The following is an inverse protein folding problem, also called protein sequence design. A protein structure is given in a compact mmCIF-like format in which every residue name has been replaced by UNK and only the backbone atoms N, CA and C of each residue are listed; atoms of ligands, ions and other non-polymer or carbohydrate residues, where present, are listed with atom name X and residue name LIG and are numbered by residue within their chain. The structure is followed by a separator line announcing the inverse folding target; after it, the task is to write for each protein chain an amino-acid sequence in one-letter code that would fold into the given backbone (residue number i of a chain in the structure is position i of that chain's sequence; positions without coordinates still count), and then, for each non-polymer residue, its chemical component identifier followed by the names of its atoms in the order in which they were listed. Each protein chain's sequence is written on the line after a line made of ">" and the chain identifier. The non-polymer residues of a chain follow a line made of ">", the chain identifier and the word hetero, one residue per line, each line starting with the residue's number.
data_IF_425218396938
#
_entry.id   IF_425218396938
#
_cell.length_a   1.000
_cell.length_b   1.000
_cell.length_c   1.000
_cell.angle_alpha   90.00
_cell.angle_beta   90.00
_cell.angle_gamma   90.00
#
_symmetry.space_group_name_H-M   'P 1'
#
loop_
_entity.id
_entity.type
_entity.pdbx_description
1 polymer ?
#
# COMPACT_ATOMS: atom_id res chain seq x y z
N UNK A 1 6.45 5.00 25.61
CA UNK A 1 6.27 4.42 24.50
C UNK A 1 5.40 4.35 24.03
N UNK A 2 3.55 4.32 24.84
CA UNK A 2 2.36 4.72 24.21
C UNK A 2 2.44 6.00 23.39
N UNK A 3 3.24 6.62 24.38
CA UNK A 3 3.21 8.22 23.97
C UNK A 3 3.50 8.57 22.84
N UNK A 4 4.25 7.75 22.42
CA UNK A 4 4.77 7.65 20.84
C UNK A 4 3.75 7.86 19.53
N UNK A 5 2.93 7.08 19.76
CA UNK A 5 2.16 6.16 18.68
C UNK A 5 1.01 7.34 18.30
N UNK A 6 0.83 8.53 17.18
CA UNK A 6 0.07 9.23 16.97
C UNK A 6 -1.24 8.72 16.82
N UNK A 7 -2.49 9.49 16.90
CA UNK A 7 -3.56 9.48 16.53
C UNK A 7 -3.41 8.89 14.46
N UNK A 8 -4.04 8.35 14.67
CA UNK A 8 -4.44 7.35 13.07
C UNK A 8 -4.87 8.61 12.57
N UNK A 9 -4.86 8.43 10.86
CA UNK A 9 -5.20 9.78 9.87
C UNK A 9 -6.59 10.34 10.32
N UNK A 10 -7.57 9.43 10.25
CA UNK A 10 -8.66 9.16 10.05
C UNK A 10 -9.57 9.74 11.38
N UNK A 11 -8.77 9.40 12.80
CA UNK A 11 -8.99 10.04 13.92
C UNK A 11 -9.06 11.15 13.48
N UNK A 12 -7.48 11.76 13.38
CA UNK A 12 -6.87 13.26 13.01
C UNK A 12 -8.59 14.37 12.55
N UNK A 13 -8.63 13.63 11.39
CA UNK A 13 -9.69 14.01 10.31
C UNK A 13 -11.23 14.06 11.34
N UNK A 14 -11.55 13.37 11.44
CA UNK A 14 -12.83 13.44 12.74
C UNK A 14 -12.92 14.23 13.41
N UNK A 15 -11.37 14.58 13.67
CA UNK A 15 -11.57 15.89 14.90
C UNK A 15 -11.64 17.21 14.09
N UNK A 16 -10.80 17.03 12.85
CA UNK A 16 -10.80 18.71 12.64
C UNK A 16 -12.15 18.63 11.76
N UNK A 17 -13.11 17.72 10.98
CA UNK A 17 -14.40 17.69 10.89
C UNK A 17 -15.99 17.78 11.92
N UNK A 18 -15.35 17.58 13.26
CA UNK A 18 -16.15 17.89 13.86
C UNK A 18 -17.37 18.45 14.21
N UNK A 19 -17.00 19.71 14.04
CA UNK A 19 -18.13 21.23 14.00
C UNK A 19 -18.70 21.45 12.49
N UNK A 20 -17.86 20.57 11.67
CA UNK A 20 -18.36 20.75 10.08
C UNK A 20 -19.40 20.02 10.14
N UNK A 21 -20.40 20.59 8.76
CA UNK A 21 -21.33 19.68 8.30
C UNK A 21 -21.44 20.32 6.47
N UNK A 22 -21.64 19.12 5.67
CA UNK A 22 -21.92 19.22 4.78
C UNK A 22 -23.48 20.08 4.37
N UNK A 23 -23.04 20.49 2.80
CA UNK A 23 -24.71 20.94 2.49
C UNK A 23 -26.20 20.16 2.58
N UNK A 24 -27.05 20.82 3.49
CA UNK A 24 -28.09 20.03 4.14
C UNK A 24 -28.58 19.07 2.84
N UNK A 25 -28.44 19.29 1.20
CA UNK A 25 -29.53 18.42 0.37
C UNK A 25 -28.71 17.63 -0.98
N UNK A 26 -27.22 17.90 -0.10
CA UNK A 26 -26.16 16.88 -1.10
C UNK A 26 -25.83 16.02 -0.74
N UNK A 27 -25.04 15.11 -1.80
CA UNK A 27 -24.67 13.47 -1.97
C UNK A 27 -23.55 14.24 -1.18
N UNK A 28 -22.93 12.99 -0.73
CA UNK A 28 -21.76 13.07 0.59
C UNK A 28 -20.65 12.23 0.00
N UNK A 29 -19.64 12.15 -1.11
CA UNK A 29 -18.48 11.87 -1.12
C UNK A 29 -17.41 11.70 -0.41
N UNK A 30 -17.22 10.52 -0.25
CA UNK A 30 -16.19 9.78 0.99
C UNK A 30 -14.83 9.72 -0.13
N UNK A 31 -14.51 10.18 -0.28
CA UNK A 31 -12.86 9.67 -0.80
C UNK A 31 -11.40 9.88 -0.19
N UNK A 32 -11.66 9.50 0.67
CA UNK A 32 -10.83 9.21 2.11
C UNK A 32 -10.06 7.94 2.23
N UNK A 33 -10.90 6.95 2.26
CA UNK A 33 -10.67 5.57 2.26
C UNK A 33 -10.50 4.84 1.26
N UNK A 34 -8.57 4.59 1.13
CA UNK A 34 -8.55 3.45 -0.11
C UNK A 34 -8.88 2.25 -0.07
N UNK A 35 -10.18 1.96 0.70
CA UNK A 35 -11.20 0.47 0.43
C UNK A 35 -12.12 0.19 -1.25
N UNK A 36 -11.47 -0.84 -1.60
CA UNK A 36 -12.32 -0.80 -2.49
C UNK A 36 -14.11 -1.02 -2.24
N UNK A 37 -15.01 -0.30 -3.30
CA UNK A 37 -16.40 -0.47 -2.92
C UNK A 37 -17.22 -1.14 -4.57
N UNK A 38 -16.00 -1.89 -4.48
CA UNK A 38 -16.83 -3.09 -5.39
C UNK A 38 -16.97 -4.09 -4.38
N UNK A 39 -18.11 -5.05 -5.26
CA UNK A 39 -18.69 -6.23 -4.21
C UNK A 39 -17.55 -7.59 -4.20
N UNK A 40 -17.66 -7.82 -3.27
CA UNK A 40 -16.38 -9.10 -3.12
C UNK A 40 -16.99 -10.36 -4.44
N UNK A 41 -15.80 -10.88 -5.41
CA UNK A 41 -16.48 -11.55 -6.34
C UNK A 41 -17.02 -12.72 -5.98
N UNK A 42 -17.88 -13.48 -6.12
CA UNK A 42 -19.03 -14.52 -5.58
C UNK A 42 -18.27 -16.15 -5.84
N UNK A 43 -17.21 -16.25 -6.82
CA UNK A 43 -16.67 -17.36 -6.68
C UNK A 43 -15.48 -17.31 -5.15
N UNK A 44 -15.14 -16.37 -4.81
CA UNK A 44 -14.77 -16.15 -3.60
C UNK A 44 -15.52 -16.94 -2.47
N UNK A 45 -16.61 -15.94 -2.31
CA UNK A 45 -17.82 -16.18 -1.44
C UNK A 45 -18.34 -17.33 -1.42
N UNK A 46 -18.40 -17.96 -2.56
CA UNK A 46 -18.57 -19.45 -2.40
C UNK A 46 -17.78 -20.09 -1.59
N UNK A 47 -16.55 -20.04 -2.66
CA UNK A 47 -15.27 -21.04 -1.78
C UNK A 47 -15.58 -20.85 0.28
N UNK A 48 -15.56 -19.85 0.57
CA UNK A 48 -15.54 -19.55 1.73
C UNK A 48 -16.84 -20.30 2.26
N UNK A 49 -18.00 -20.65 1.77
CA UNK A 49 -19.21 -21.08 2.61
C UNK A 49 -19.05 -22.18 2.44
N UNK A 50 -18.76 -22.73 0.80
CA UNK A 50 -18.15 -24.30 0.93
C UNK A 50 -17.38 -25.27 1.96
N UNK A 51 -16.25 -24.05 2.81
CA UNK A 51 -15.08 -24.41 3.15
C UNK A 51 -15.17 -23.88 4.92
N UNK A 52 -16.51 -23.47 5.30
CA UNK A 52 -16.84 -23.16 6.56
C UNK A 52 -16.40 -24.26 7.69
N UNK A 53 -16.67 -25.12 7.15
CA UNK A 53 -16.79 -26.63 8.30
C UNK A 53 -15.47 -26.97 8.57
N UNK A 54 -14.24 -26.50 7.95
CA UNK A 54 -13.23 -26.90 8.26
C UNK A 54 -12.63 -25.72 9.86
N UNK A 55 -13.64 -24.83 10.42
CA UNK A 55 -13.47 -24.04 11.29
C UNK A 55 -13.15 -24.79 12.74
N UNK A 56 -13.35 -25.99 12.53
CA UNK A 56 -12.74 -27.00 13.54
C UNK A 56 -11.58 -27.45 13.51
N UNK A 57 -10.63 -26.65 12.82
CA UNK A 57 -9.14 -27.57 12.75
C UNK A 57 -8.16 -26.26 12.47
N UNK A 58 -6.96 -25.93 13.34
CA UNK A 58 -6.04 -25.20 13.43
C UNK A 58 -5.43 -25.29 12.38
N UNK A 59 -4.86 -23.80 11.77
CA UNK A 59 -4.34 -24.21 10.43
C UNK A 59 -2.90 -23.64 10.87
N UNK A 60 -1.83 -24.34 9.45
CA UNK A 60 -0.47 -24.05 9.54
C UNK A 60 -0.08 -22.91 9.90
N UNK A 61 0.91 -22.15 10.29
CA UNK A 61 1.42 -20.75 10.06
C UNK A 61 2.05 -20.40 9.16
N UNK A 62 2.42 -21.56 8.38
CA UNK A 62 3.34 -21.29 6.82
C UNK A 62 2.58 -20.99 6.07
N UNK A 63 1.32 -21.30 6.24
CA UNK A 63 0.35 -21.41 5.13
C UNK A 63 0.09 -22.99 4.64
N UNK A 64 -1.26 -23.04 3.77
CA UNK A 64 -1.33 -24.86 3.80
C UNK A 64 -0.92 -24.61 2.15
N UNK A 65 -0.62 -25.69 1.68
CA UNK A 65 -0.20 -25.87 0.15
C UNK A 65 -0.50 -25.16 -0.52
N UNK A 66 -1.71 -25.45 -0.94
CA UNK A 66 -2.58 -25.22 -1.73
C UNK A 66 -2.69 -23.64 -2.20
N UNK A 67 -2.36 -22.59 -1.15
CA UNK A 67 -2.73 -21.22 -0.89
C UNK A 67 -1.20 -20.47 -1.36
N UNK A 68 -0.13 -21.54 -0.91
CA UNK A 68 1.29 -21.19 -1.61
C UNK A 68 1.26 -21.35 -2.84
N UNK A 69 0.29 -22.26 -3.44
CA UNK A 69 0.64 -22.91 -4.57
C UNK A 69 0.10 -22.09 -5.42
N UNK A 70 -1.32 -21.59 -5.77
CA UNK A 70 -1.77 -20.14 -5.95
C UNK A 70 -0.88 -19.09 -5.89
N UNK A 71 -0.37 -18.36 -5.01
CA UNK A 71 0.52 -17.08 -4.62
C UNK A 71 1.91 -17.43 -5.73
N UNK A 72 2.44 -18.26 -5.73
CA UNK A 72 3.57 -18.93 -6.16
C UNK A 72 3.33 -18.66 -7.99
N UNK A 73 2.33 -19.13 -8.31
CA UNK A 73 1.49 -19.34 -9.26
C UNK A 73 1.56 -17.72 -10.01
N UNK A 74 1.07 -17.48 -9.28
CA UNK A 74 0.31 -15.45 -9.37
C UNK A 74 2.04 -15.17 -9.55
N UNK A 75 2.42 -14.85 -8.85
CA UNK A 75 4.07 -14.42 -8.48
C UNK A 75 4.85 -14.60 -10.16
N UNK A 76 5.23 -16.31 -9.85
CA UNK A 76 5.69 -16.56 -11.46
C UNK A 76 5.44 -16.26 -12.58
N UNK A 77 4.16 -15.68 -12.77
CA UNK A 77 3.18 -16.09 -13.77
C UNK A 77 3.59 -14.18 -14.19
N UNK A 78 2.77 -13.71 -13.05
CA UNK A 78 3.16 -12.15 -13.27
C UNK A 78 4.69 -11.29 -13.32
N UNK A 79 5.81 -11.92 -12.67
CA UNK A 79 6.92 -11.23 -12.74
C UNK A 79 7.63 -12.15 -14.08
N UNK A 80 7.29 -12.84 -14.29
CA UNK A 80 8.34 -13.75 -14.77
C UNK A 80 9.38 -14.81 -14.27
N UNK A 81 8.70 -15.01 -12.99
CA UNK A 81 9.84 -15.62 -11.96
C UNK A 81 9.72 -16.88 -12.17
N UNK A 82 10.95 -17.79 -11.38
CA UNK A 82 10.57 -19.33 -10.70
C UNK A 82 10.87 -19.39 -9.25
N UNK A 83 10.00 -18.48 -8.07
CA UNK A 83 10.18 -18.85 -6.99
C UNK A 83 10.00 -20.25 -6.40
N UNK A 84 10.39 -20.97 -5.66
CA UNK A 84 10.05 -22.03 -4.63
C UNK A 84 8.99 -21.99 -3.48
N UNK A 85 8.70 -23.06 -3.06
CA UNK A 85 7.75 -22.70 -1.58
C UNK A 85 8.53 -22.84 -0.59
N UNK A 86 9.73 -22.67 -0.47
CA UNK A 86 10.89 -21.66 0.58
C UNK A 86 11.01 -20.33 0.41
N UNK A 87 10.94 -20.03 -0.87
CA UNK A 87 10.65 -18.61 -0.88
C UNK A 87 9.65 -17.47 -0.92
N UNK A 88 8.41 -18.19 -0.41
CA UNK A 88 7.24 -17.66 -0.17
C UNK A 88 6.96 -18.16 1.19
N UNK A 89 5.61 -16.67 1.98
CA UNK A 89 5.00 -17.21 3.17
C UNK A 89 3.78 -16.40 3.16
N UNK A 90 2.45 -17.19 2.69
CA UNK A 90 1.18 -16.63 2.94
C UNK A 90 1.58 -15.65 4.75
N UNK A 91 0.16 -14.76 4.16
CA UNK A 91 0.29 -13.98 5.67
C UNK A 91 -1.41 -13.34 5.84
N UNK A 92 -1.30 -12.88 7.23
CA UNK A 92 -2.40 -12.63 7.40
C UNK A 92 -2.66 -10.94 6.73
N UNK A 93 -2.46 -10.74 5.34
CA UNK A 93 -2.34 -9.69 5.04
C UNK A 93 -1.20 -8.94 5.29
N UNK A 94 -0.88 -8.38 4.02
CA UNK A 94 0.84 -7.47 4.35
C UNK A 94 0.72 -6.46 5.73
N UNK A 95 -0.15 -6.20 6.16
CA UNK A 95 0.17 -5.17 7.36
C UNK A 95 0.78 -6.50 8.74
N UNK A 96 -0.03 -7.37 8.61
CA UNK A 96 0.97 -8.18 9.41
C UNK A 96 2.60 -8.38 9.32
N UNK A 97 3.42 -8.43 8.32
CA UNK A 97 4.38 -8.07 8.03
C UNK A 97 5.21 -6.86 8.11
N UNK A 98 4.69 -5.92 7.43
CA UNK A 98 4.73 -4.52 7.78
C UNK A 98 4.77 -4.11 9.30
N UNK A 99 4.56 -4.62 10.33
CA UNK A 99 4.62 -4.39 11.70
C UNK A 99 5.46 -4.90 12.16
N UNK A 100 5.07 -6.68 12.45
CA UNK A 100 5.63 -7.89 12.96
C UNK A 100 7.55 -7.90 12.33
N UNK A 101 7.95 -7.86 10.99
CA UNK A 101 8.87 -8.00 10.64
C UNK A 101 10.62 -6.97 10.67
N UNK A 102 9.97 -5.65 11.22
CA UNK A 102 11.23 -5.00 11.73
C UNK A 102 10.74 -5.01 13.52
N UNK A 103 10.20 -5.43 14.16
CA UNK A 103 10.68 -6.16 15.01
C UNK A 103 11.14 -7.13 15.38
N UNK A 104 10.95 -8.88 14.47
CA UNK A 104 11.28 -9.30 14.55
C UNK A 104 13.30 -9.82 13.66
N UNK A 105 13.56 -8.60 12.91
CA UNK A 105 14.17 -8.41 12.19
C UNK A 105 15.58 -7.33 12.79
N UNK A 106 15.27 -6.80 13.53
CA UNK A 106 15.68 -5.61 14.28
C UNK A 106 16.18 -6.18 15.67
N UNK A 107 15.28 -6.90 16.30
CA UNK A 107 15.50 -7.24 17.34
C UNK A 107 17.03 -7.94 17.83
N UNK A 108 17.51 -7.35 19.17
CA UNK A 108 18.37 -7.73 19.68
C UNK A 108 19.60 -7.02 18.87
N UNK A 109 19.50 -6.26 17.85
CA UNK A 109 20.18 -4.64 17.42
C UNK A 109 20.87 -3.75 18.62
N UNK A 110 21.76 -3.12 18.41
CA UNK A 110 21.89 -2.26 19.37
C UNK A 110 21.39 -0.87 19.17
N UNK A 111 21.48 -0.32 17.89
CA UNK A 111 21.02 1.20 17.43
C UNK A 111 20.42 0.51 16.27
N UNK A 112 19.55 -0.46 16.03
CA UNK A 112 18.65 -0.29 15.22
C UNK A 112 17.80 0.75 14.32
N UNK A 113 18.25 0.63 12.82
CA UNK A 113 17.93 2.08 11.74
C UNK A 113 16.86 1.61 10.85
N UNK A 114 15.64 2.05 10.52
CA UNK A 114 15.12 1.86 9.58
C UNK A 114 14.49 3.15 8.63
N UNK A 115 14.44 2.67 7.45
CA UNK A 115 14.20 3.95 6.78
C UNK A 115 12.93 3.73 5.58
N UNK A 116 11.79 4.52 5.85
CA UNK A 116 10.79 4.38 4.95
C UNK A 116 10.31 5.88 4.23
N UNK A 117 9.53 5.60 2.84
CA UNK A 117 9.12 7.01 2.33
C UNK A 117 8.42 8.11 3.27
N UNK A 118 8.74 9.17 3.19
CA UNK A 118 7.73 10.27 3.55
C UNK A 118 6.95 11.16 2.54
N UNK A 119 5.33 11.18 2.56
CA UNK A 119 4.65 10.76 3.32
C UNK A 119 4.50 9.37 3.38
N UNK A 120 3.67 8.49 3.81
CA UNK A 120 3.84 6.99 4.30
C UNK A 120 2.58 6.39 5.01
N UNK A 121 2.22 5.55 4.56
CA UNK A 121 1.55 4.07 5.51
C UNK A 121 2.28 4.21 6.61
N UNK A 122 1.07 4.53 7.61
CA UNK A 122 1.04 5.35 9.08
C UNK A 122 2.02 3.84 9.72
N UNK A 123 1.58 2.41 9.31
CA UNK A 123 2.11 0.97 9.65
C UNK A 123 3.36 1.20 9.75
N UNK A 124 4.53 2.17 8.96
CA UNK A 124 5.93 1.95 9.39
C UNK A 124 6.05 2.76 10.26
N UNK A 125 5.65 3.64 10.09
CA UNK A 125 6.07 4.32 11.73
C UNK A 125 5.59 3.24 13.15
N UNK A 126 4.51 3.01 12.91
CA UNK A 126 4.18 2.16 13.89
C UNK A 126 4.87 0.62 14.64
N UNK A 127 5.98 0.61 13.53
CA UNK A 127 6.39 -0.84 13.04
C UNK A 127 8.20 -0.17 13.88
N UNK A 128 8.37 1.45 13.18
CA UNK A 128 9.73 1.55 13.81
C UNK A 128 9.40 1.72 14.80
N UNK A 129 8.60 2.39 15.74
CA UNK A 129 8.58 2.69 16.98
C UNK A 129 8.57 1.20 17.96
N UNK A 130 7.71 0.35 17.52
CA UNK A 130 7.90 -0.82 18.14
C UNK A 130 8.97 -1.78 17.94
N UNK A 131 9.85 -1.29 17.06
CA UNK A 131 10.96 -1.84 16.78
C UNK A 131 12.24 -1.26 17.71
N UNK A 132 11.56 -0.01 18.33
CA UNK A 132 13.09 1.20 18.96
C UNK A 132 13.91 1.66 17.86
N UNK A 133 13.32 1.44 16.69
CA UNK A 133 14.52 1.54 15.73
C UNK A 133 14.72 3.36 15.60
N UNK A 134 15.75 3.90 15.33
CA UNK A 134 15.97 5.32 14.18
C UNK A 134 15.07 5.33 13.33
N UNK A 135 14.82 6.17 13.17
CA UNK A 135 14.00 6.64 11.48
C UNK A 135 14.55 7.08 10.70
N UNK A 136 14.51 6.93 9.43
CA UNK A 136 15.33 7.62 8.38
C UNK A 136 14.34 7.71 7.53
N UNK A 137 14.13 9.29 7.44
CA UNK A 137 12.79 9.97 6.47
C UNK A 137 13.12 10.01 5.05
N UNK A 138 12.67 9.47 4.03
CA UNK A 138 12.56 9.77 2.52
C UNK A 138 11.73 10.63 1.96
N UNK A 139 11.67 11.69 2.37
CA UNK A 139 11.18 12.76 1.99
C UNK A 139 11.04 12.85 -0.11
N UNK A 140 9.71 12.64 -0.41
CA UNK A 140 9.08 12.73 -1.39
C UNK A 140 8.58 13.90 -2.15
N UNK A 141 9.52 14.62 -2.64
CA UNK A 141 9.11 16.00 -3.30
C UNK A 141 8.96 16.12 -4.55
N UNK A 142 8.50 17.48 -5.53
CA UNK A 142 8.19 17.69 -6.42
C UNK A 142 9.44 17.92 -7.00
N UNK A 143 10.71 18.09 -6.18
CA UNK A 143 11.68 18.16 -6.62
C UNK A 143 12.40 17.04 -7.06
N UNK A 144 12.63 15.56 -6.33
CA UNK A 144 13.23 14.67 -6.24
C UNK A 144 12.35 13.52 -7.37
N UNK A 145 10.91 14.28 -8.36
CA UNK A 145 9.85 13.15 -8.83
C UNK A 145 9.33 12.21 -7.72
N UNK A 146 9.03 12.57 -6.64
CA UNK A 146 8.47 11.57 -5.25
C UNK A 146 9.56 10.40 -5.33
N UNK A 147 10.75 10.14 -5.46
CA UNK A 147 11.75 9.17 -5.72
C UNK A 147 12.57 8.92 -4.64
N UNK A 148 12.05 7.88 -3.62
CA UNK A 148 12.98 7.99 -2.31
C UNK A 148 14.67 7.66 -2.50
N UNK A 149 15.48 8.22 -1.57
CA UNK A 149 16.72 7.99 -1.61
C UNK A 149 17.29 8.31 -0.58
N UNK A 150 18.77 7.54 -0.39
CA UNK A 150 19.67 7.81 0.84
C UNK A 150 20.46 8.09 0.67
N UNK A 151 21.09 9.20 1.25
CA UNK A 151 22.75 9.59 1.29
C UNK A 151 23.43 8.46 1.48
N UNK A 152 24.94 8.44 1.18
CA UNK A 152 25.91 7.41 1.45
C UNK A 152 26.01 7.24 3.00
N UNK A 153 26.18 8.59 3.83
CA UNK A 153 26.07 8.14 5.11
C UNK A 153 25.01 7.09 6.19
N UNK A 154 24.13 7.53 5.51
CA UNK A 154 22.53 6.68 5.99
C UNK A 154 22.40 4.95 5.18
N UNK A 155 23.12 4.93 3.31
CA UNK A 155 23.41 3.59 3.63
C UNK A 155 23.93 2.93 3.87
N UNK A 156 25.10 3.64 4.84
CA UNK A 156 26.25 2.88 6.00
C UNK A 156 25.57 2.62 7.15
N UNK A 157 24.33 3.15 7.84
CA UNK A 157 23.80 3.15 9.09
C UNK A 157 22.62 2.39 9.05
N UNK A 158 22.03 2.25 8.00
CA UNK A 158 20.70 1.19 7.54
C UNK A 158 20.85 0.07 8.00
N UNK A 159 19.67 -0.59 8.60
CA UNK A 159 19.10 -2.14 8.33
C UNK A 159 18.03 -2.64 7.85
N UNK A 160 17.23 -1.42 8.11
CA UNK A 160 15.86 -2.52 7.10
C UNK A 160 15.51 -1.25 6.51
N UNK A 161 15.05 -0.86 5.16
CA UNK A 161 14.57 0.23 3.96
C UNK A 161 12.64 -0.62 3.68
N UNK A 162 12.28 0.02 4.16
CA UNK A 162 10.51 -0.09 3.36
C UNK A 162 10.19 0.75 2.32
N UNK A 163 10.17 -0.02 0.97
CA UNK A 163 10.21 0.76 -0.28
C UNK A 163 8.43 0.68 -0.03
N UNK A 164 7.50 1.54 -0.88
CA UNK A 164 6.32 1.21 -1.49
C UNK A 164 6.01 1.72 -2.81
N UNK A 165 5.94 0.80 -3.84
CA UNK A 165 6.04 0.69 -5.04
C UNK A 165 4.97 -0.19 -5.23
N UNK A 166 4.16 0.26 -6.08
CA UNK A 166 3.17 1.55 -6.33
C UNK A 166 3.32 2.01 -5.23
N UNK A 167 2.85 3.60 -4.86
CA UNK A 167 3.38 4.52 -3.56
C UNK A 167 1.96 4.85 -3.11
N UNK A 168 1.56 4.64 -1.69
CA UNK A 168 0.88 5.49 -1.28
C UNK A 168 1.18 6.34 -0.10
N UNK A 169 0.92 7.76 -0.51
CA UNK A 169 -0.09 8.16 -1.45
C UNK A 169 0.00 8.81 -2.59
N UNK A 170 1.22 8.91 -3.29
CA UNK A 170 1.44 9.79 -4.34
C UNK A 170 1.24 9.20 -5.70
N UNK A 171 0.78 7.34 -5.82
CA UNK A 171 0.98 6.88 -7.05
C UNK A 171 2.19 6.60 -7.55
N UNK A 172 3.09 7.02 -6.79
CA UNK A 172 4.25 6.68 -8.16
C UNK A 172 4.94 5.55 -7.84
N UNK A 173 5.18 4.84 -8.89
CA UNK A 173 6.05 3.68 -9.40
C UNK A 173 7.81 4.01 -9.51
N UNK A 174 8.21 3.21 -8.98
CA UNK A 174 10.16 2.92 -8.72
C UNK A 174 10.29 1.76 -10.15
N UNK A 175 11.01 2.80 -11.55
CA UNK A 175 11.25 2.14 -12.96
C UNK A 175 11.91 0.50 -11.99
N UNK A 176 11.95 -0.74 -12.95
CA UNK A 176 13.04 -1.45 -12.74
C UNK A 176 14.07 -0.98 -12.20
N UNK A 177 15.32 0.00 -13.23
CA UNK A 177 16.39 0.42 -13.05
C UNK A 177 16.50 0.89 -11.41
N UNK A 178 15.74 1.94 -11.13
CA UNK A 178 15.63 2.37 -9.94
C UNK A 178 15.69 1.63 -8.56
N UNK A 179 14.70 0.28 -8.87
CA UNK A 179 14.81 -0.45 -7.86
C UNK A 179 15.85 -1.77 -8.44
N UNK A 180 16.63 -1.92 -9.35
CA UNK A 180 18.05 -2.84 -9.12
C UNK A 180 18.86 -1.83 -8.51
N UNK A 181 19.12 -0.22 -8.81
CA UNK A 181 20.37 -0.20 -8.03
C UNK A 181 19.65 0.22 -6.52
N UNK A 182 18.70 0.12 -5.93
CA UNK A 182 18.22 -0.32 -4.56
C UNK A 182 18.25 -1.64 -4.04
N UNK A 183 18.17 -2.72 -4.78
CA UNK A 183 19.06 -4.28 -4.75
C UNK A 183 20.66 -4.25 -4.74
N UNK A 184 20.96 -3.72 -5.41
CA UNK A 184 22.32 -3.03 -5.60
C UNK A 184 23.55 -2.85 -3.87
N UNK A 185 22.50 -1.94 -3.63
CA UNK A 185 23.07 -0.82 -2.76
C UNK A 185 22.61 -1.91 -1.22
N UNK A 186 21.59 -2.28 -1.00
CA UNK A 186 21.45 -3.44 -0.19
C UNK A 186 21.85 -4.54 0.12
N UNK A 187 22.70 -5.49 -1.23
CA UNK A 187 23.64 -6.01 -1.09
C UNK A 187 25.44 -5.31 -0.78
N UNK A 188 25.14 -4.47 -1.10
CA UNK A 188 26.58 -3.67 -0.80
C UNK A 188 26.99 -3.12 0.43
N UNK A 189 25.47 -2.66 1.04
CA UNK A 189 25.47 -2.27 2.43
C UNK A 189 25.04 -3.19 3.72
N UNK A 190 24.39 -4.38 3.20
CA UNK A 190 24.20 -5.07 3.89
C UNK A 190 22.87 -4.94 4.74
N UNK A 191 22.15 -4.14 4.29
CA UNK A 191 20.38 -3.97 4.78
C UNK A 191 19.09 -4.59 4.09
N UNK A 192 18.49 -4.90 4.47
CA UNK A 192 17.18 -5.51 4.14
C UNK A 192 16.51 -4.20 3.55
N UNK A 193 15.70 -4.51 2.54
CA UNK A 193 14.89 -4.19 1.78
C UNK A 193 13.32 -5.16 1.73
N UNK A 194 12.12 -4.46 2.02
CA UNK A 194 10.80 -4.89 1.33
C UNK A 194 10.21 -3.98 0.88
N UNK A 195 9.50 -4.14 0.23
CA UNK A 195 9.06 -3.71 -1.23
C UNK A 195 7.29 -3.35 -1.15
N UNK A 196 6.51 -3.17 -0.16
CA UNK A 196 5.14 -3.16 -0.14
C UNK A 196 4.80 -2.94 -1.37
N UNK A 197 4.12 -3.67 -2.08
CA UNK A 197 3.49 -3.79 -3.68
C UNK A 197 1.86 -4.38 -3.71
N UNK A 198 1.23 -3.92 -2.59
CA UNK A 198 -0.13 -4.12 -2.37
C UNK A 198 -1.03 -3.60 -3.70
N UNK A 199 -0.27 -2.72 -4.42
CA UNK A 199 -1.07 -1.72 -5.75
C UNK A 199 -0.25 -2.07 -6.76
N UNK A 200 0.37 -3.18 -7.05
CA UNK A 200 1.13 -3.53 -8.27
C UNK A 200 0.12 -4.15 -9.43
N UNK A 201 -1.41 -4.12 -8.87
CA UNK A 201 -2.38 -4.76 -10.30
C UNK A 201 -2.92 -3.78 -10.64
N UNK A 202 -2.97 -2.70 -9.72
CA UNK A 202 -3.69 -0.92 -10.14
C UNK A 202 -2.87 -0.52 -11.50
N UNK A 203 -3.44 -0.40 -11.72
CA UNK A 203 -2.68 0.05 -12.76
C UNK A 203 -3.74 0.58 -14.43
N UNK A 204 -2.65 1.60 -15.33
CA UNK A 204 -3.87 2.20 -16.71
C UNK A 204 -3.21 1.02 -17.74
N UNK A 205 -2.03 0.78 -18.02
CA UNK A 205 -1.36 0.38 -19.46
C UNK A 205 -0.12 -0.69 -19.32
N UNK A 206 1.09 0.20 -18.58
CA UNK A 206 1.59 -0.76 -18.30
C UNK A 206 2.15 -0.98 -16.41
N UNK A 207 2.06 -2.53 -16.41
CA UNK A 207 2.43 -2.80 -15.45
C UNK A 207 3.59 -2.41 -14.57
N UNK A 208 3.38 -2.31 -13.01
CA UNK A 208 5.16 -2.04 -12.38
C UNK A 208 5.54 -3.18 -12.11
N UNK A 209 6.87 -3.16 -11.88
CA UNK A 209 7.81 -3.88 -11.95
C UNK A 209 7.69 -4.43 -10.48
N UNK A 210 8.52 -5.34 -10.15
CA UNK A 210 8.59 -6.01 -9.07
C UNK A 210 9.78 -5.79 -8.40
N UNK A 211 10.00 -5.74 -7.45
CA UNK A 211 11.32 -5.51 -6.60
C UNK A 211 12.18 -7.38 -6.79
N UNK A 212 11.71 -7.89 -6.96
CA UNK A 212 11.89 -9.43 -7.26
C UNK A 212 12.67 -9.63 -8.65
N UNK A 213 11.80 -8.97 -9.82
CA UNK A 213 12.69 -8.67 -11.03
C UNK A 213 13.45 -7.56 -10.95
N UNK A 214 13.70 -6.71 -10.30
CA UNK A 214 15.37 -5.87 -10.25
C UNK A 214 16.41 -6.94 -9.38
N UNK A 215 15.77 -7.45 -8.47
CA UNK A 215 16.97 -8.73 -7.94
C UNK A 215 17.42 -9.85 -8.81
N UNK A 216 16.78 -10.08 -9.79
CA UNK A 216 17.20 -10.56 -10.93
C UNK A 216 18.60 -10.13 -11.93
N UNK A 217 17.69 -9.16 -12.26
CA UNK A 217 18.78 -8.16 -12.80
C UNK A 217 19.87 -7.50 -12.31
N UNK A 218 19.34 -7.57 -11.34
CA UNK A 218 20.93 -7.07 -10.37
C UNK A 218 22.05 -8.43 -10.04
N UNK A 219 21.61 -9.36 -10.59
CA UNK A 219 22.79 -10.78 -10.44
C UNK A 219 22.16 -11.10 -9.06
N UNK A 220 21.35 -11.50 -8.60
CA UNK A 220 20.88 -11.65 -7.08
C UNK A 220 19.59 -12.33 -7.55
N UNK A 221 19.75 -13.97 -8.02
CA UNK A 221 18.77 -14.98 -8.29
C UNK A 221 18.10 -15.33 -7.24
N UNK A 222 18.88 -15.41 -6.19
CA UNK A 222 18.64 -16.37 -4.28
C UNK A 222 17.91 -15.11 -3.70
N UNK A 223 17.36 -13.79 -4.25
CA UNK A 223 16.78 -12.84 -3.68
C UNK A 223 17.39 -12.16 -2.04
N UNK A 224 18.46 -12.21 -1.88
CA UNK A 224 19.60 -12.23 -1.24
C UNK A 224 18.74 -10.96 -0.48
N UNK A 225 18.89 -10.52 0.85
CA UNK A 225 18.22 -9.34 1.73
C UNK A 225 17.12 -8.65 0.96
N UNK A 226 16.02 -9.18 0.25
CA UNK A 226 15.16 -8.90 -0.70
C UNK A 226 13.48 -9.13 -0.08
N UNK A 227 12.45 -8.51 0.21
CA UNK A 227 11.35 -9.23 0.51
C UNK A 227 10.60 -8.57 -0.70
N UNK A 228 9.26 -9.19 -1.31
CA UNK A 228 8.20 -8.12 -1.61
C UNK A 228 6.86 -8.91 -0.98
N UNK A 229 6.20 -7.96 -0.71
CA UNK A 229 4.63 -7.93 -0.23
C UNK A 229 3.85 -7.63 -1.70
N UNK A 230 2.58 -8.42 -1.13
CA UNK A 230 1.61 -8.67 -1.71
C UNK A 230 -0.08 -9.21 -1.27
N UNK A 231 -0.80 -8.16 -1.76
CA UNK A 231 -2.22 -8.50 -1.41
C UNK A 231 -3.44 -8.96 -2.35
N UNK A 232 -4.10 -9.47 -1.98
CA UNK A 232 -5.40 -9.85 -2.97
C UNK A 232 -6.80 -8.47 -2.58
N UNK A 233 -6.68 -7.73 -1.26
CA UNK A 233 -7.07 -6.37 -0.66
C UNK A 233 -7.42 -5.34 -1.97
N UNK A 234 -6.61 -4.87 -2.69
CA UNK A 234 -6.70 -3.74 -3.78
C UNK A 234 -7.28 -4.57 -5.06
N UNK A 235 -6.58 -6.18 -5.61
CA UNK A 235 -6.57 -6.80 -6.77
C UNK A 235 -8.46 -7.00 -6.65
N UNK A 236 -8.48 -7.87 -5.91
CA UNK A 236 -9.61 -8.55 -5.69
C UNK A 236 -11.04 -8.38 -5.45
N UNK A 237 -11.07 -6.88 -4.63
CA UNK A 237 -12.04 -6.16 -4.16
C UNK A 237 -12.83 -6.71 -2.39
N UNK A 238 -11.13 -7.44 -2.12
CA UNK A 238 -11.73 -8.83 -0.77
C UNK A 238 -10.73 -8.61 0.97
N UNK A 239 -10.62 -6.93 0.77
CA UNK A 239 -9.70 -6.42 1.97
C UNK A 239 -9.71 -7.30 3.49
N UNK A 240 -11.35 -7.33 3.70
CA UNK A 240 -11.70 -8.68 4.58
C UNK A 240 -11.13 -10.02 5.00
N UNK A 241 -10.63 -10.54 3.87
CA UNK A 241 -10.33 -11.67 3.79
C UNK A 241 -8.98 -11.98 3.97
N UNK A 242 -8.33 -11.00 4.23
CA UNK A 242 -6.97 -11.01 5.04
C UNK A 242 -6.12 -11.75 4.44
N UNK A 243 -5.51 -11.72 3.07
CA UNK A 243 -4.66 -12.60 2.25
C UNK A 243 -4.00 -11.63 1.87
N UNK A 244 -2.67 -12.18 2.04
CA UNK A 244 -1.45 -11.23 1.46
C UNK A 244 -0.04 -12.41 1.30
N UNK A 245 1.14 -12.09 0.62
CA UNK A 245 2.11 -12.49 0.83
C UNK A 245 3.26 -12.11 1.24
N UNK A 246 4.89 -12.63 1.76
CA UNK A 246 5.81 -12.35 1.70
C UNK A 246 7.05 -13.29 0.40
N UNK A 247 7.53 -12.27 -0.06
CA UNK A 247 8.76 -13.50 -1.06
C UNK A 247 9.80 -13.22 -0.84
N UNK A 248 10.79 -13.92 -1.14
CA UNK A 248 12.12 -13.07 -1.33
C UNK A 248 13.20 -14.15 -1.03
N UNK A 249 14.24 -13.82 0.41
CA UNK A 249 14.95 -14.26 0.63
C UNK A 249 15.05 -15.36 1.69
N UNK A 250 15.20 -17.05 0.98
CA UNK A 250 14.72 -17.83 1.65
C UNK A 250 15.14 -18.16 3.15
N UNK A 251 16.20 -17.58 3.63
CA UNK A 251 16.77 -17.81 4.86
C UNK A 251 16.16 -16.76 5.72
N UNK A 252 16.25 -15.67 5.48
CA UNK A 252 15.31 -14.68 6.03
C UNK A 252 13.53 -14.90 6.46
N UNK A 253 13.57 -15.68 5.31
CA UNK A 253 11.29 -15.95 5.60
C UNK A 253 11.60 -17.32 6.22
N UNK A 254 12.45 -18.31 6.29
CA UNK A 254 12.85 -19.37 7.06
C UNK A 254 12.64 -18.92 8.50
N UNK A 255 13.46 -17.90 9.01
CA UNK A 255 13.91 -17.42 10.44
C UNK A 255 12.65 -16.95 11.03
N UNK A 256 11.83 -16.07 9.61
CA UNK A 256 10.90 -14.89 10.08
C UNK A 256 9.32 -15.80 10.07
N UNK A 257 9.36 -17.51 9.70
CA UNK A 257 8.29 -18.21 9.75
C UNK A 257 8.06 -18.63 10.77
N UNK A 258 9.49 -19.42 11.13
CA UNK A 258 9.60 -19.63 12.89
C UNK A 258 9.47 -18.88 14.09
N UNK A 259 9.75 -17.52 13.97
CA UNK A 259 8.63 -16.21 14.65
C UNK A 259 7.57 -15.94 14.75
N UNK A 260 6.93 -16.34 13.18
CA UNK A 260 5.54 -16.17 13.06
C UNK A 260 4.51 -17.18 13.72
N UNK A 261 5.21 -18.68 14.03
CA UNK A 261 4.50 -19.69 14.82
C UNK A 261 4.10 -18.96 16.02
N UNK A 262 5.14 -18.06 16.93
CA UNK A 262 4.45 -17.55 18.10
C UNK A 262 3.22 -16.07 18.02
N UNK A 263 3.10 -15.83 17.29
CA UNK A 263 2.76 -14.56 16.88
C UNK A 263 0.68 -15.04 16.85
N UNK A 264 0.35 -16.32 16.42
CA UNK A 264 -0.56 -16.38 16.58
C UNK A 264 -1.85 -15.71 15.18
N UNK A 265 -0.51 -15.80 13.71
CA UNK A 265 -1.35 -14.51 12.60
C UNK A 265 -1.79 -16.06 11.79
N UNK A 266 -1.91 -17.11 11.97
CA UNK A 266 -2.48 -17.89 11.10
C UNK A 266 -3.63 -17.58 10.07
N UNK A 267 -3.83 -17.41 8.94
CA UNK A 267 -5.08 -17.31 8.16
C UNK A 267 -5.85 -18.48 8.41
N UNK A 268 -7.26 -18.59 8.97
CA UNK A 268 -8.28 -19.46 9.09
C UNK A 268 -8.62 -20.64 7.58
N UNK A 269 -8.72 -21.32 8.13
CA UNK A 269 -8.64 -22.43 6.52
C UNK A 269 -9.27 -22.38 6.01
N UNK A 270 -11.17 -22.02 6.36
CA UNK A 270 -11.74 -21.35 5.18
C UNK A 270 -11.34 -20.23 4.17
N UNK A 271 -10.74 -19.17 5.26
CA UNK A 271 -10.32 -18.08 4.17
C UNK A 271 -9.06 -18.67 3.47
N UNK A 272 -8.34 -19.41 3.85
CA UNK A 272 -6.83 -20.01 2.82
C UNK A 272 -7.51 -20.51 1.50
N UNK A 273 -8.88 -21.24 1.36
CA UNK A 273 -9.42 -21.90 0.90
C UNK A 273 -9.98 -20.79 -0.18
N UNK A 274 -10.65 -19.92 0.22
CA UNK A 274 -10.91 -18.84 -1.00
C UNK A 274 -9.71 -17.80 -1.07
N UNK A 275 -8.97 -17.98 -0.31
CA UNK A 275 -7.70 -17.13 -0.70
C UNK A 275 -6.78 -17.96 -2.17
N UNK A 276 -6.79 -18.56 -2.53
CA UNK A 276 -6.80 -19.97 -3.18
C UNK A 276 -7.44 -19.25 -4.06
N UNK A 277 -8.63 -19.87 -4.40
CA UNK A 277 -9.48 -19.02 -5.42
C UNK A 277 -8.93 -17.94 -5.90
N UNK A 278 -9.07 -16.38 -4.96
CA UNK A 278 -8.57 -15.29 -5.23
C UNK A 278 -7.17 -15.39 -6.27
N UNK A 279 -6.20 -15.81 -5.72
CA UNK A 279 -5.08 -15.98 -5.86
C UNK A 279 -4.95 -16.13 -7.55
N UNK A 280 -5.99 -17.51 -7.67
CA UNK A 280 -5.58 -17.73 -9.22
C UNK A 280 -6.93 -17.32 -9.89
N UNK A 281 -7.52 -16.06 -9.69
CA UNK A 281 -8.80 -15.62 -10.65
C UNK A 281 -7.84 -14.52 -10.97
N UNK A 282 -7.15 -14.75 -12.33
CA UNK A 282 -6.81 -13.44 -12.96
C UNK A 282 -7.94 -12.41 -14.13
N UNK A 283 -9.33 -12.66 -14.30
CA UNK A 283 -10.26 -12.17 -14.70
C UNK A 283 -11.05 -10.92 -13.84
N UNK A 284 -11.45 -11.41 -12.76
CA UNK A 284 -11.83 -10.14 -11.45
C UNK A 284 -10.79 -9.24 -11.74
N UNK A 285 -9.69 -9.33 -11.02
CA UNK A 285 -9.03 -8.24 -11.01
C UNK A 285 -8.62 -7.39 -12.41
N UNK A 286 -8.48 -7.93 -13.31
CA UNK A 286 -8.71 -7.26 -14.32
C UNK A 286 -9.67 -5.83 -14.26
N UNK A 287 -11.14 -6.69 -14.65
CA UNK A 287 -12.02 -6.10 -14.26
C UNK A 287 -12.24 -4.85 -13.83
N UNK A 288 -11.91 -4.83 -13.00
CA UNK A 288 -11.73 -4.05 -11.16
C UNK A 288 -10.48 -3.23 -12.00
N UNK A 289 -9.25 -3.19 -12.66
CA UNK A 289 -8.37 -2.67 -12.87
C UNK A 289 -8.78 -1.22 -14.00
N UNK A 290 -9.59 -2.20 -14.58
CA UNK A 290 -10.14 -1.28 -16.18
C UNK A 290 -11.20 0.09 -15.42
N UNK A 291 -11.60 -0.60 -13.65
CA UNK A 291 -12.53 0.65 -13.19
C UNK A 291 -11.48 1.37 -13.05
N UNK A 292 -10.69 1.21 -12.19
CA UNK A 292 -9.51 2.06 -11.85
C UNK A 292 -8.78 3.00 -12.50
N UNK A 293 -8.69 2.33 -13.96
CA UNK A 293 -8.00 3.16 -15.08
C UNK A 293 -9.04 4.07 -15.66
N UNK A 294 -10.20 3.89 -15.61
CA UNK A 294 -11.32 4.42 -16.13
C UNK A 294 -11.11 5.73 -15.37
N UNK A 295 -11.32 5.69 -14.16
CA UNK A 295 -11.48 6.66 -13.12
C UNK A 295 -10.21 7.90 -13.15
N UNK A 296 -8.80 7.16 -12.84
CA UNK A 296 -7.55 8.41 -13.44
C UNK A 296 -7.64 8.43 -14.58
N UNK A 297 -7.99 8.19 -15.40
CA UNK A 297 -8.55 8.79 -16.62
C UNK A 297 -9.73 10.15 -16.64
N UNK A 298 -10.42 9.49 -15.87
CA UNK A 298 -11.68 10.55 -15.56
C UNK A 298 -11.06 11.79 -14.57
N UNK A 299 -10.37 11.41 -13.57
CA UNK A 299 -9.93 12.03 -12.68
C UNK A 299 -8.68 13.61 -13.46
N UNK A 300 -8.22 13.29 -14.71
CA UNK A 300 -7.04 14.19 -15.20
C UNK A 300 -8.22 14.79 -16.02
N UNK A 301 -9.33 14.44 -16.96
CA UNK A 301 -10.04 15.17 -17.68
C UNK A 301 -10.70 16.05 -17.29
N UNK A 302 -11.42 15.56 -15.51
CA UNK A 302 -12.43 16.45 -15.17
C UNK A 302 -11.38 17.68 -14.58
N UNK A 303 -10.45 17.04 -13.94
CA UNK A 303 -9.49 18.31 -12.73
C UNK A 303 -8.82 19.29 -13.62
N UNK A 304 -8.27 18.80 -15.73
CA UNK A 304 -7.72 19.13 -15.86
C UNK A 304 -6.44 19.36 -15.78
N UNK A 305 -5.78 17.87 -15.35
CA UNK A 305 -4.58 17.45 -14.36
C UNK A 305 -3.79 16.49 -16.03
N UNK A 306 -2.75 16.48 -15.73
CA UNK A 306 -2.03 15.48 -16.67
C UNK A 306 -1.19 14.24 -16.32
N UNK A 307 -0.71 13.14 -16.30
CA UNK A 307 -0.23 12.07 -15.97
C UNK A 307 1.53 12.53 -14.69
N UNK A 308 1.32 13.61 -14.91
CA UNK A 308 2.56 14.11 -13.84
C UNK A 308 1.89 14.48 -12.61
N UNK A 309 1.01 15.09 -12.79
CA UNK A 309 0.05 15.23 -11.55
C UNK A 309 -1.21 13.96 -11.37
N UNK A 310 -1.43 13.21 -12.24
CA UNK A 310 -1.80 12.07 -11.61
C UNK A 310 -1.39 10.71 -12.26
N UNK A 311 -0.64 10.06 -11.10
CA UNK A 311 0.02 8.91 -12.02
C UNK A 311 -0.58 7.98 -12.48
N UNK A 312 -0.45 6.88 -13.16
CA UNK A 312 -1.41 6.14 -13.88
C UNK A 312 -1.40 5.16 -13.16
N UNK A 313 -1.41 4.90 -11.75
CA UNK A 313 -1.06 3.97 -10.60
C UNK A 313 -1.35 3.97 -9.63
N UNK A 314 -2.17 2.91 -9.18
CA UNK A 314 -2.84 2.79 -7.91
C UNK A 314 -4.13 3.49 -7.98
N UNK A 315 -5.40 4.36 -6.90
CA UNK A 315 -6.48 4.55 -7.37
C UNK A 315 -6.56 5.86 -6.40
N UNK A 316 -5.32 6.29 -5.94
CA UNK A 316 -5.20 7.69 -5.53
C UNK A 316 -5.07 8.76 -6.63
N UNK A 317 -4.68 9.89 -6.31
CA UNK A 317 -4.79 11.33 -6.50
C UNK A 317 -4.26 12.23 -5.47
N UNK A 318 -2.55 12.33 -5.81
CA UNK A 318 -2.19 13.14 -4.37
C UNK A 318 -2.41 14.70 -5.25
N UNK A 319 -3.35 15.29 -4.95
CA UNK A 319 -3.74 16.73 -5.33
C UNK A 319 -3.05 18.17 -4.55
N UNK A 320 -2.53 19.04 -5.20
CA UNK A 320 -1.32 19.82 -4.50
C UNK A 320 -2.68 21.23 -4.25
N UNK A 321 -2.55 21.58 -2.72
CA UNK A 321 -3.63 22.54 -2.36
C UNK A 321 -2.14 23.17 -1.82
N UNK A 322 -2.94 24.81 -1.34
CA UNK A 322 -2.18 25.87 -0.42
C UNK A 322 -1.74 25.27 0.89
N UNK A 323 -3.07 24.80 1.56
CA UNK A 323 -3.28 24.31 3.32
C UNK A 323 -4.27 23.51 3.01
N UNK A 324 -3.93 21.85 3.44
CA UNK A 324 -4.35 20.70 3.35
C UNK A 324 -5.64 20.24 3.99
N UNK A 325 -5.58 21.13 5.59
CA UNK A 325 -7.15 20.89 6.52
C UNK A 325 -7.76 21.95 6.07
N UNK A 326 -7.73 23.39 5.72
CA UNK A 326 -8.29 24.09 5.17
C UNK A 326 -9.32 23.46 4.17
N UNK A 327 -8.43 23.25 3.10
CA UNK A 327 -9.08 22.25 1.51
C UNK A 327 -9.67 21.40 2.30
N UNK A 328 -9.63 20.67 3.17
CA UNK A 328 -10.61 19.16 3.13
C UNK A 328 -11.56 20.01 3.64
N UNK A 329 -11.57 20.68 5.08
CA UNK A 329 -12.88 21.43 5.41
C UNK A 329 -13.65 21.90 4.68
N UNK A 330 -13.24 22.79 4.08
CA UNK A 330 -13.59 23.65 3.03
C UNK A 330 -14.53 23.01 1.79
N UNK A 331 -13.97 21.99 1.18
CA UNK A 331 -14.59 20.85 0.26
C UNK A 331 -15.44 19.96 1.08
N UNK A 332 -15.73 19.75 2.29
CA UNK A 332 -17.15 19.33 2.83
C UNK A 332 -17.65 20.18 3.10
N UNK A 333 -17.62 21.03 3.67
CA UNK A 333 -18.83 22.50 3.60
C UNK A 333 -19.37 22.75 2.93
N UNK A 334 -19.02 22.96 2.05
CA UNK A 334 -19.56 23.66 0.10
C UNK A 334 -19.90 22.40 -0.57
N UNK A 335 -19.13 21.40 -0.41
CA UNK A 335 -19.44 20.52 -1.76
C UNK A 335 -19.95 19.15 -1.52
N UNK A 336 -20.11 18.66 -0.40
CA UNK A 336 -20.00 17.62 0.15
C UNK A 336 -18.75 16.39 0.35
N UNK A 337 -17.77 16.85 -0.18
CA UNK A 337 -16.29 16.29 -0.73
C UNK A 337 -15.78 15.85 0.54
N UNK A 338 -15.63 14.69 1.20
CA UNK A 338 -14.61 14.29 2.10
C UNK A 338 -13.02 13.89 1.27
N UNK A 339 -12.06 14.55 2.12
CA UNK A 339 -10.90 14.46 1.14
C UNK A 339 -10.03 14.42 2.53
N UNK A 340 -8.42 13.49 2.46
CA UNK A 340 -7.65 13.38 3.34
C UNK A 340 -6.70 14.33 3.44
N UNK A 341 -6.07 15.55 4.63
CA UNK A 341 -4.90 16.28 4.46
C UNK A 341 -3.69 15.15 4.30
N UNK A 342 -2.59 16.18 3.53
CA UNK A 342 -1.53 14.89 3.79
C UNK A 342 -1.13 15.11 4.37
N UNK A 343 -0.38 16.30 5.25
CA UNK A 343 0.28 16.22 6.61
C UNK A 343 -0.33 15.44 7.56
N UNK A 344 -1.33 14.45 7.67
CA UNK A 344 -1.32 13.52 8.18
C UNK A 344 -0.84 12.13 7.88
N UNK A 345 -0.58 12.34 6.60
CA UNK A 345 0.09 10.91 5.73
C UNK A 345 1.82 11.24 6.10
N UNK A 346 2.32 12.41 6.53
CA UNK A 346 3.51 13.10 6.52
C UNK A 346 4.40 13.27 7.51
N UNK A 347 5.86 13.40 7.87
CA UNK A 347 6.33 14.00 9.28
C UNK A 347 6.89 15.54 8.67
N UNK A 348 7.26 16.37 9.77
CA UNK A 348 8.35 17.43 9.11
C UNK A 348 8.05 18.12 8.16
N UNK A 349 6.39 18.46 8.29
CA UNK A 349 5.43 19.61 7.16
C UNK A 349 5.12 18.68 5.66
N UNK A 350 6.02 17.65 5.75
CA UNK A 350 5.77 16.73 4.24
C UNK A 350 3.62 16.87 4.11
N UNK A 351 3.49 16.80 2.98
CA UNK A 351 1.98 17.10 2.39
C UNK A 351 1.13 17.72 3.11
N UNK A 352 1.77 18.47 3.69
CA UNK A 352 0.64 19.57 4.04
C UNK A 352 0.20 20.83 2.80
N UNK A 353 0.70 20.90 1.63
CA UNK A 353 0.20 21.55 0.25
C UNK A 353 -0.15 20.32 -0.59
N UNK A 354 -1.04 18.86 0.38
CA UNK A 354 -1.41 18.11 -0.58
C UNK A 354 -2.53 17.86 0.06
N UNK A 355 -3.54 17.03 -0.35
CA UNK A 355 -4.63 16.29 0.23
C UNK A 355 -4.63 14.83 -0.81
N UNK A 356 -5.04 13.53 -0.31
CA UNK A 356 -5.26 12.80 -0.58
C UNK A 356 -6.70 12.64 -0.85
N UNK A 357 -6.95 11.90 -2.32
CA UNK A 357 -8.39 11.68 -2.61
C UNK A 357 -8.15 9.94 -3.23
N UNK A 358 -8.97 9.24 -2.62
CA UNK A 358 -9.36 8.09 -3.19
C UNK A 358 -10.30 7.76 -4.18
N UNK A 359 -10.15 7.14 -5.71
CA UNK A 359 -11.07 7.16 -6.35
C UNK A 359 -11.55 5.69 -6.17
N UNK A 360 -12.04 5.40 -5.20
CA UNK A 360 -12.47 3.64 -5.46
C UNK A 360 -13.86 3.46 -5.38
N UNK A 361 -14.58 4.79 -5.80
CA UNK A 361 -16.72 4.03 -6.70
C UNK A 361 -16.56 3.66 -8.23
N UNK A 362 -17.06 3.05 -8.46
CA UNK A 362 -17.64 3.04 -9.85
C UNK A 362 -17.41 4.06 -10.63
N UNK A 363 -17.17 3.96 -12.02
CA UNK A 363 -16.81 5.18 -12.86
C UNK A 363 -18.46 6.42 -12.69
N UNK A 364 -19.39 5.98 -12.71
CA UNK A 364 -20.90 7.32 -12.20
C UNK A 364 -20.02 8.08 -11.25
N UNK A 365 -20.08 7.08 -9.89
CA UNK A 365 -19.89 7.57 -8.82
C UNK A 365 -19.17 8.40 -8.66
N UNK A 366 -17.99 8.17 -9.01
CA UNK A 366 -16.87 8.50 -9.57
C UNK A 366 -16.67 10.16 -10.09
N UNK A 367 -17.08 10.25 -11.16
CA UNK A 367 -17.32 11.32 -12.53
C UNK A 367 -18.20 12.27 -11.54
N UNK A 368 -19.36 12.20 -10.49
CA UNK A 368 -19.90 12.93 -9.72
C UNK A 368 -19.13 13.35 -8.68
N UNK A 369 -18.23 12.89 -8.06
CA UNK A 369 -17.55 13.06 -6.78
C UNK A 369 -16.30 13.80 -7.49
N UNK A 370 -16.08 13.47 -8.87
CA UNK A 370 -14.79 14.63 -9.62
C UNK A 370 -15.56 15.97 -9.48
N UNK A 371 -16.45 16.27 -10.52
CA UNK A 371 -17.27 17.58 -10.59
C UNK A 371 -17.56 17.92 -9.21
N UNK A 372 -17.80 17.51 -8.25
CA UNK A 372 -18.07 17.92 -7.12
C UNK A 372 -16.99 18.58 -6.62
N UNK A 373 -15.36 18.24 -6.85
CA UNK A 373 -14.37 18.17 -6.02
C UNK A 373 -13.95 19.54 -6.83
N UNK A 374 -14.14 19.33 -8.13
CA UNK A 374 -13.54 20.42 -9.15
C UNK A 374 -14.37 21.74 -8.83
N UNK A 375 -15.81 21.72 -8.34
CA UNK A 375 -16.12 22.74 -8.24
C UNK A 375 -15.47 23.40 -6.26
N UNK A 376 -15.24 22.57 -5.45
CA UNK A 376 -14.78 22.77 -4.64
C UNK A 376 -13.34 23.59 -4.66
N UNK A 377 -12.34 22.96 -5.36
CA UNK A 377 -11.50 23.92 -5.97
C UNK A 377 -11.00 24.86 -6.64
N UNK A 378 -12.47 25.33 -7.14
CA UNK A 378 -12.47 26.88 -8.15
C UNK A 378 -13.01 27.84 -6.93
N UNK A 379 -14.02 27.30 -5.95
CA UNK A 379 -14.68 27.72 -5.34
C UNK A 379 -13.46 28.17 -4.14
N UNK A 380 -12.79 27.45 -3.76
CA UNK A 380 -11.55 27.65 -2.96
C UNK A 380 -10.43 28.70 -3.11
N UNK A 381 -10.36 28.63 -4.66
CA UNK A 381 -9.42 29.56 -5.30
C UNK A 381 -10.35 30.52 -5.32
N UNK A 382 -11.07 31.00 -5.48
CA UNK A 382 -11.88 32.43 -5.46
C UNK A 382 -11.91 32.78 -4.25
N UNK A 383 -11.53 32.49 -2.89
CA UNK A 383 -12.03 32.55 -1.56
C UNK A 383 -10.90 33.02 -1.06
N UNK A 384 -9.25 32.00 -0.88
CA UNK A 384 -8.11 31.96 -0.50
C UNK A 384 -6.86 32.20 -1.45
N UNK A 385 -6.64 32.61 -2.58
CA UNK A 385 -5.76 32.45 -3.88
C UNK A 385 -6.35 33.39 -4.82
#
# INVERSE_FOLDING_TARGET
>A
MLNQFESYPFEKLRVLLAYSSPPSNDEIFTLTIGEPQFPTPQNIIESWQNNAPLLNKYPKSSGEDELKDAQLNFINKRYNLTLTTSQIIPTFGTREVLFNFPQFYLFGKANPTIAYPNPFYQIYEGAAIASKSHIILMNLTEDNHFTPSLTPQELQNVDLVILNSPNNPTGRVLPLQSLTEWVKQALEYNFVIINDECYSEIYENTPPPSILQASIQANNPQFKNILALNSISKRSSAPGLRSGFVAGDEEILKSYNLYRTYLGCALPLPLQKAAAVAWNDMQTPESIRHIYAKNLALAREILELNEVQIAPYTFYVWLKVDNDERFCKFAYEKMGVLTLPGSYLGRESQGKDYVRIALVYDNETTKRALFALKKAIQLYKEEYV
#
